data_IF_982850559349
#
_entry.id   IF_982850559349
#
_cell.length_a   1.000
_cell.length_b   1.000
_cell.length_c   1.000
_cell.angle_alpha   90.00
_cell.angle_beta   90.00
_cell.angle_gamma   90.00
#
_symmetry.space_group_name_H-M   'P 1'
#
loop_
_entity.id
_entity.type
_entity.pdbx_description
1 polymer ?
#
# COMPACT_ATOMS: atom_id res chain seq x y z
N UNK A 1 1.81 -5.78 30.69
CA UNK A 1 2.37 -5.51 29.33
C UNK A 1 0.85 -5.15 28.70
N UNK A 2 0.91 -4.37 27.47
CA UNK A 2 -0.26 -4.16 26.59
C UNK A 2 0.59 -3.66 25.32
N UNK A 3 -0.18 -4.07 24.21
CA UNK A 3 0.25 -3.26 22.81
C UNK A 3 -0.49 -2.08 22.43
N UNK A 4 0.12 -1.22 22.24
CA UNK A 4 -0.66 0.53 22.81
C UNK A 4 -0.84 0.48 20.83
N UNK A 5 -0.06 0.30 20.35
CA UNK A 5 -0.64 0.90 19.13
C UNK A 5 -0.15 0.03 17.69
N UNK A 6 -0.54 0.33 16.33
CA UNK A 6 0.49 -0.41 15.31
C UNK A 6 1.15 1.03 15.05
N UNK A 7 2.84 0.74 15.45
CA UNK A 7 4.12 1.34 14.89
C UNK A 7 4.10 1.80 13.47
N UNK A 8 3.98 0.72 12.40
CA UNK A 8 4.62 1.06 11.13
C UNK A 8 3.55 -0.82 10.92
N UNK A 9 3.79 -0.37 9.35
CA UNK A 9 3.66 -1.55 8.45
C UNK A 9 5.08 -1.68 7.58
N UNK A 10 5.90 -2.86 7.39
CA UNK A 10 6.65 -3.10 6.28
C UNK A 10 6.05 -3.88 5.22
N UNK A 11 6.45 -3.16 3.78
CA UNK A 11 6.07 -3.49 2.67
C UNK A 11 7.62 -3.76 1.71
N UNK A 12 7.46 -5.15 1.61
CA UNK A 12 8.60 -5.00 -0.07
C UNK A 12 8.43 -4.79 -1.14
N UNK A 13 9.33 -4.46 -2.12
CA UNK A 13 9.06 -3.62 -3.26
C UNK A 13 10.93 -3.89 -4.11
N UNK A 14 10.49 -4.12 -5.16
CA UNK A 14 11.81 -4.31 -6.23
C UNK A 14 13.00 -2.95 -7.16
N UNK A 15 11.74 -1.91 -7.05
CA UNK A 15 12.55 -0.58 -8.11
C UNK A 15 11.71 0.48 -7.00
N UNK A 16 13.49 0.89 -7.22
CA UNK A 16 12.77 2.03 -5.76
C UNK A 16 11.99 3.33 -7.15
N UNK A 17 12.67 3.76 -7.98
CA UNK A 17 12.01 4.79 -8.49
C UNK A 17 10.48 4.45 -8.80
N UNK A 18 10.12 3.52 -9.13
CA UNK A 18 8.65 3.14 -9.81
C UNK A 18 7.69 3.18 -7.67
N UNK A 19 8.60 2.43 -6.95
CA UNK A 19 8.22 2.86 -5.78
C UNK A 19 7.85 3.88 -5.31
N UNK A 20 8.82 4.92 -5.05
CA UNK A 20 8.97 6.54 -4.86
C UNK A 20 7.65 6.72 -5.64
N UNK A 21 7.38 6.87 -6.80
CA UNK A 21 6.65 7.80 -7.64
C UNK A 21 5.05 6.75 -7.42
N UNK A 22 5.41 6.44 -7.25
CA UNK A 22 4.03 5.51 -6.61
C UNK A 22 2.98 6.10 -5.20
N UNK A 23 3.75 5.95 -4.10
CA UNK A 23 3.66 6.37 -2.81
C UNK A 23 3.48 7.47 -2.49
N UNK A 24 4.68 8.31 -3.31
CA UNK A 24 5.26 9.84 -2.74
C UNK A 24 4.18 10.35 -3.57
N UNK A 25 4.96 10.39 -5.13
CA UNK A 25 4.57 11.42 -5.73
C UNK A 25 2.86 11.31 -6.41
N UNK A 26 2.39 9.74 -6.01
CA UNK A 26 0.93 9.38 -7.13
C UNK A 26 -0.08 9.42 -5.61
N UNK A 27 0.38 8.98 -4.50
CA UNK A 27 -0.71 8.50 -3.22
C UNK A 27 0.03 9.57 -2.43
N UNK A 28 0.63 10.36 -2.55
CA UNK A 28 1.08 11.63 -1.68
C UNK A 28 1.63 11.28 0.15
N UNK A 29 1.90 10.23 0.11
CA UNK A 29 3.05 10.04 1.36
C UNK A 29 4.21 11.09 1.79
N UNK A 30 4.57 11.06 2.99
CA UNK A 30 5.29 12.28 3.14
C UNK A 30 6.62 11.36 3.60
N UNK A 31 7.71 11.64 2.99
CA UNK A 31 8.88 10.91 3.34
C UNK A 31 9.46 11.41 4.76
N UNK A 32 9.82 10.43 5.49
CA UNK A 32 10.08 10.72 6.71
C UNK A 32 11.63 10.13 6.73
N UNK A 33 12.13 8.91 6.37
CA UNK A 33 13.94 8.91 5.79
C UNK A 33 13.94 8.19 4.63
N UNK A 34 14.97 8.15 3.86
CA UNK A 34 15.01 7.38 2.60
C UNK A 34 16.80 6.89 2.81
N UNK A 35 17.29 5.61 3.00
CA UNK A 35 18.47 4.81 3.51
C UNK A 35 18.76 4.28 3.39
N UNK A 36 19.74 3.93 1.96
CA UNK A 36 20.76 2.68 1.58
C UNK A 36 21.17 2.46 2.35
N UNK A 37 21.46 0.71 2.33
CA UNK A 37 21.76 -0.28 3.74
C UNK A 37 22.83 -0.98 2.50
N UNK A 38 24.48 -0.53 1.80
CA UNK A 38 24.90 -1.71 0.97
C UNK A 38 25.13 -3.31 1.90
N UNK A 39 25.37 -2.78 3.03
CA UNK A 39 25.57 -4.03 3.74
C UNK A 39 24.43 -5.38 3.26
N UNK A 40 23.48 -4.73 3.59
CA UNK A 40 22.12 -5.59 3.53
C UNK A 40 21.36 -5.68 2.22
N UNK A 41 22.53 -4.97 1.17
CA UNK A 41 21.75 -4.67 -0.19
C UNK A 41 20.64 -4.44 -0.56
N UNK A 42 20.08 -3.98 0.58
CA UNK A 42 18.58 -2.86 0.20
C UNK A 42 18.28 -1.63 0.89
N UNK A 43 17.64 -0.98 0.42
CA UNK A 43 17.49 0.68 0.76
C UNK A 43 15.71 0.58 1.55
N UNK A 44 15.77 1.77 2.58
CA UNK A 44 14.91 1.40 3.56
C UNK A 44 13.83 2.95 3.28
N UNK A 45 12.56 2.89 2.49
CA UNK A 45 11.84 4.15 2.11
C UNK A 45 10.80 4.04 3.41
N UNK A 46 11.09 4.96 4.62
CA UNK A 46 9.85 5.04 5.69
C UNK A 46 8.75 6.48 5.36
N UNK A 47 7.90 5.70 5.07
CA UNK A 47 6.92 6.63 4.84
C UNK A 47 5.66 7.20 6.04
N UNK A 48 4.94 8.10 5.50
CA UNK A 48 4.24 8.58 6.62
C UNK A 48 2.86 9.39 5.45
N UNK A 49 1.45 8.51 6.02
CA UNK A 49 0.44 8.69 5.80
C UNK A 49 -0.37 9.54 6.66
N UNK A 50 -0.43 11.34 6.20
CA UNK A 50 -0.73 12.14 7.49
C UNK A 50 -0.44 11.42 8.96
N UNK A 51 -1.70 11.62 9.68
CA UNK A 51 -0.97 11.54 11.23
C UNK A 51 -1.36 10.25 11.37
N UNK A 52 -0.62 8.86 11.21
CA UNK A 52 -0.81 7.92 11.92
C UNK A 52 -0.42 6.53 11.22
N UNK A 53 -0.33 6.32 10.15
CA UNK A 53 -0.03 5.10 9.28
C UNK A 53 1.43 5.70 9.07
N UNK A 54 2.60 4.37 9.02
CA UNK A 54 3.96 4.71 8.55
C UNK A 54 4.10 3.27 8.01
N UNK A 55 4.53 3.43 6.89
CA UNK A 55 4.66 2.96 6.00
C UNK A 55 6.21 2.21 5.68
N UNK A 56 6.70 1.35 6.25
CA UNK A 56 7.80 1.11 5.98
C UNK A 56 8.76 0.23 4.99
N UNK A 57 8.99 0.85 3.42
CA UNK A 57 9.24 0.32 2.69
C UNK A 57 10.78 -0.21 2.20
N UNK A 58 11.03 -1.75 2.42
CA UNK A 58 12.47 -2.40 1.79
C UNK A 58 12.21 -2.29 0.40
N UNK A 59 13.45 -2.00 -0.23
CA UNK A 59 13.30 -1.98 -1.70
C UNK A 59 15.00 -2.68 -1.98
N UNK A 60 14.49 -4.25 -2.52
CA UNK A 60 15.43 -5.15 -2.22
C UNK A 60 15.75 -5.72 -4.12
N UNK A 61 16.56 -6.62 -4.26
CA UNK A 61 16.79 -6.90 -5.58
C UNK A 61 16.36 -8.01 -5.61
N UNK A 62 15.34 -8.48 -6.80
CA UNK A 62 14.56 -9.61 -7.40
C UNK A 62 13.70 -9.99 -6.34
N UNK A 63 12.94 -9.50 -5.28
CA UNK A 63 11.94 -10.42 -4.12
C UNK A 63 11.27 -11.20 -5.24
N UNK A 64 10.75 -12.68 -4.63
CA UNK A 64 9.57 -13.33 -4.91
C UNK A 64 7.87 -12.39 -5.34
N UNK A 65 7.32 -12.77 -6.22
CA UNK A 65 6.23 -11.69 -6.83
C UNK A 65 5.12 -12.04 -5.28
N UNK A 66 3.93 -10.94 -4.41
CA UNK A 66 3.18 -11.55 -3.64
C UNK A 66 2.25 -12.39 -4.16
N UNK A 67 2.54 -13.32 -3.52
CA UNK A 67 1.31 -14.69 -4.00
C UNK A 67 0.00 -14.49 -3.45
N UNK A 68 -1.22 -14.42 -4.63
CA UNK A 68 -2.03 -14.31 -4.43
C UNK A 68 -3.06 -15.41 -5.05
N UNK A 69 -2.23 -16.28 -5.44
CA UNK A 69 -2.90 -17.91 -5.94
C UNK A 69 -2.31 -18.78 -6.13
N UNK A 70 -2.44 -19.96 -5.18
CA UNK A 70 -2.67 -19.59 -4.09
C UNK A 70 -2.53 -18.81 -3.02
N UNK A 71 -3.44 -18.26 -2.34
CA UNK A 71 -3.05 -17.39 -1.06
C UNK A 71 -2.32 -17.77 0.09
N UNK A 72 -1.20 -17.36 0.45
CA UNK A 72 -0.46 -17.44 1.45
C UNK A 72 -0.59 -16.42 2.90
N UNK A 73 -0.34 -17.57 3.70
CA UNK A 73 -0.83 -16.86 5.01
C UNK A 73 0.45 -15.50 5.42
N UNK A 74 -0.18 -14.66 6.05
CA UNK A 74 0.09 -13.16 6.32
C UNK A 74 -0.73 -12.40 6.08
N UNK A 75 -0.01 -11.03 5.83
CA UNK A 75 -0.95 -9.73 5.68
C UNK A 75 -1.60 -10.50 3.68
N UNK A 76 -2.55 -9.85 3.78
CA UNK A 76 -3.63 -10.36 2.67
C UNK A 76 -3.38 -8.84 1.51
N UNK A 77 -3.97 -7.97 2.46
CA UNK A 77 -3.99 -6.58 1.47
C UNK A 77 -3.73 -5.33 2.74
N UNK A 78 -3.22 -4.08 2.02
CA UNK A 78 -3.81 -2.79 2.55
C UNK A 78 -4.83 -1.75 2.71
N UNK A 79 -5.80 -1.82 3.22
CA UNK A 79 -7.03 -1.07 3.07
C UNK A 79 -6.93 0.23 3.87
N UNK A 80 -7.34 1.42 2.66
CA UNK A 80 -7.07 2.59 3.27
C UNK A 80 -8.61 3.63 3.29
N UNK A 81 -8.79 3.98 4.40
CA UNK A 81 -10.22 4.72 4.15
C UNK A 81 -10.45 5.84 3.49
N UNK A 82 -11.34 6.01 2.63
CA UNK A 82 -12.30 7.12 1.76
C UNK A 82 -13.49 7.39 2.34
N UNK A 83 -13.89 8.75 1.63
CA UNK A 83 -15.04 9.58 1.99
C UNK A 83 -15.87 8.93 0.71
N UNK A 84 -15.55 8.54 -0.45
CA UNK A 84 -16.36 8.27 -1.40
C UNK A 84 -15.20 7.63 -2.48
N UNK A 85 -15.52 5.88 -2.61
CA UNK A 85 -15.04 5.22 -3.37
C UNK A 85 -14.87 5.80 -4.85
N UNK A 86 -15.66 6.02 -5.57
CA UNK A 86 -16.00 6.74 -7.06
C UNK A 86 -15.39 7.90 -7.33
N UNK A 87 -14.89 8.81 -6.48
CA UNK A 87 -14.47 9.83 -6.09
C UNK A 87 -12.67 9.39 -6.01
N UNK A 88 -13.05 8.84 -5.57
CA UNK A 88 -11.05 8.40 -4.78
C UNK A 88 -10.79 7.63 -6.24
N UNK A 89 -11.38 6.48 -6.99
CA UNK A 89 -11.05 6.01 -8.31
C UNK A 89 -10.87 6.90 -9.74
N UNK A 90 -11.68 8.36 -9.37
CA UNK A 90 -11.05 8.95 -10.36
C UNK A 90 -9.38 9.58 -10.22
N UNK A 91 -9.41 9.84 -8.49
CA UNK A 91 -8.51 10.76 -8.30
C UNK A 91 -7.26 9.99 -8.76
N UNK A 92 -6.94 8.30 -8.33
CA UNK A 92 -6.32 7.22 -8.79
C UNK A 92 -5.91 7.38 -10.40
N UNK A 93 -7.08 7.37 -10.73
CA UNK A 93 -7.16 7.41 -12.43
C UNK A 93 -6.69 8.60 -13.23
N UNK A 94 -6.28 9.85 -12.44
CA UNK A 94 -6.15 10.95 -13.13
C UNK A 94 -4.66 11.18 -12.74
N UNK A 95 -3.70 10.17 -11.94
CA UNK A 95 -2.08 9.95 -11.56
C UNK A 95 -1.61 8.53 -12.57
N UNK A 96 -2.96 7.90 -13.07
CA UNK A 96 -1.71 6.65 -14.11
C UNK A 96 -2.71 5.86 -13.21
N UNK A 97 -2.98 5.71 -12.43
CA UNK A 97 -3.40 4.34 -11.34
C UNK A 97 -4.56 3.69 -12.14
N UNK A 98 -4.45 2.51 -12.39
CA UNK A 98 -5.61 1.76 -12.84
C UNK A 98 -5.92 0.81 -11.66
N UNK A 99 -7.93 0.90 -11.62
CA UNK A 99 -8.13 0.21 -10.67
C UNK A 99 -8.89 -1.17 -10.99
N UNK A 100 -9.27 -1.99 -9.93
CA UNK A 100 -10.42 -3.31 -10.66
C UNK A 100 -11.78 -2.51 -10.36
N UNK A 101 -12.73 -3.63 -10.36
CA UNK A 101 -13.84 -3.14 -10.47
C UNK A 101 -14.36 -2.74 -8.94
N UNK A 102 -15.59 -2.10 -8.72
CA UNK A 102 -16.38 -1.91 -7.55
C UNK A 102 -16.73 -3.02 -6.86
N UNK A 103 -16.51 -3.29 -6.10
CA UNK A 103 -17.46 -4.01 -5.04
C UNK A 103 -18.09 -3.91 -4.09
N UNK A 104 -18.91 -4.80 -3.39
CA UNK A 104 -19.91 -4.46 -2.17
C UNK A 104 -19.30 -5.40 -1.22
N UNK A 105 -18.55 -4.86 -0.03
CA UNK A 105 -18.54 -5.09 1.09
C UNK A 105 -19.91 -5.28 1.67
N UNK A 106 -20.06 -6.91 1.77
CA UNK A 106 -21.50 -7.03 2.43
C UNK A 106 -20.99 -7.82 3.72
N UNK A 107 -19.60 -7.95 4.10
CA UNK A 107 -19.57 -8.26 5.31
C UNK A 107 -19.81 -7.46 6.55
N UNK A 108 -20.47 -8.55 7.61
CA UNK A 108 -21.06 -7.51 9.00
C UNK A 108 -22.34 -6.35 8.50
N UNK A 109 -23.06 -6.52 7.45
CA UNK A 109 -24.27 -6.30 6.72
C UNK A 109 -24.14 -4.43 6.62
N UNK A 110 -22.83 -4.34 6.45
CA UNK A 110 -22.15 -2.72 5.96
C UNK A 110 -22.43 -2.43 4.53
N UNK A 111 -22.52 -2.69 3.95
CA UNK A 111 -22.83 -2.64 2.65
C UNK A 111 -22.39 -1.71 2.26
N UNK A 112 -21.16 -1.64 2.19
CA UNK A 112 -19.74 -0.55 1.59
C UNK A 112 -19.54 -0.86 0.74
N UNK A 113 -19.15 -0.18 -0.36
CA UNK A 113 -18.43 0.18 -1.25
C UNK A 113 -16.74 0.04 -1.33
N UNK A 114 -15.99 -1.07 -2.06
CA UNK A 114 -14.56 -1.25 -1.73
C UNK A 114 -14.05 -1.08 -3.48
N UNK A 115 -13.13 -0.92 -3.48
CA UNK A 115 -12.17 -1.11 -4.85
C UNK A 115 -10.34 -1.55 -4.44
N UNK A 116 -10.48 -2.18 -5.60
CA UNK A 116 -8.95 -2.64 -5.04
C UNK A 116 -7.68 -2.34 -6.30
N UNK A 117 -6.59 -2.05 -6.33
CA UNK A 117 -5.70 -1.45 -6.71
C UNK A 117 -4.37 -2.16 -6.11
N UNK A 118 -3.24 -1.92 -7.08
CA UNK A 118 -1.78 -2.42 -6.98
C UNK A 118 -0.64 -1.45 -7.00
N UNK A 119 0.35 -1.86 -6.08
CA UNK A 119 1.65 -1.08 -6.16
C UNK A 119 2.37 -1.78 -6.88
N UNK A 120 3.72 -1.61 -7.85
CA UNK A 120 4.13 -1.41 -8.51
C UNK A 120 5.01 -3.10 -8.53
N UNK A 121 4.77 -3.49 -7.50
CA UNK A 121 5.38 -4.88 -7.03
C UNK A 121 4.36 -5.85 -7.26
N UNK A 122 2.93 -5.64 -7.05
CA UNK A 122 1.28 -6.29 -7.08
C UNK A 122 0.92 -6.86 -5.41
N UNK A 123 1.30 -6.20 -4.47
CA UNK A 123 0.90 -6.30 -3.30
C UNK A 123 -0.31 -5.00 -3.54
N UNK A 124 -1.74 -5.54 -3.34
CA UNK A 124 -3.11 -5.35 -3.35
C UNK A 124 -3.12 -4.66 -2.06
N UNK A 125 -3.65 -3.37 -2.42
CA UNK A 125 -4.49 -2.22 -1.60
C UNK A 125 -5.75 -1.95 -2.33
N UNK A 126 -6.31 -1.89 -0.82
CA UNK A 126 -7.93 -1.57 -0.95
C UNK A 126 -8.60 -0.24 -0.67
N UNK A 127 -9.62 0.57 -1.25
CA UNK A 127 -10.00 1.57 -0.65
C UNK A 127 -11.46 1.32 -0.38
N UNK A 128 -11.45 2.06 0.61
CA UNK A 128 -12.97 1.76 1.67
C UNK A 128 -13.99 2.76 2.39
N UNK A 129 -14.86 2.51 1.75
CA UNK A 129 -15.81 3.64 2.68
C UNK A 129 -16.23 3.60 4.23
#
# INVERSE_FOLDING_TARGET
MKLTSVHHIAVINSDYEKTYDFYVNKLGFNVIFDIERPAKNDRVLMLELDKGLMLEIFIMPEPPVHQDAPEAAGLRHLAFGVESVPEAIKWLNSRGIETGPILMDTNNNINKPVVFFWDPDGTPLELHE
#
